data_IF_218183793314
#
_entry.id   IF_218183793314
#
_cell.length_a   1.000
_cell.length_b   1.000
_cell.length_c   1.000
_cell.angle_alpha   90.00
_cell.angle_beta   90.00
_cell.angle_gamma   90.00
#
_symmetry.space_group_name_H-M   'P 1'
#
loop_
_entity.id
_entity.type
_entity.pdbx_description
1 polymer ?
#
# COMPACT_ATOMS: atom_id res chain seq x y z
N UNK A 1 -4.22 -23.41 29.42
CA UNK A 1 -4.99 -23.17 29.07
C UNK A 1 -5.07 -21.58 28.49
N UNK A 2 -4.46 -21.77 27.05
CA UNK A 2 -4.19 -20.43 26.53
C UNK A 2 -5.21 -19.83 26.65
N UNK A 3 -5.82 -18.14 26.85
CA UNK A 3 -7.12 -17.30 26.56
C UNK A 3 -7.25 -17.60 25.05
N UNK A 4 -8.87 -17.29 24.91
CA UNK A 4 -8.97 -17.87 23.39
C UNK A 4 -9.15 -16.50 22.89
N UNK A 5 -8.62 -15.45 23.22
CA UNK A 5 -8.61 -13.82 22.85
C UNK A 5 -7.38 -13.63 21.55
N UNK A 6 -6.54 -14.75 21.01
CA UNK A 6 -5.87 -14.57 19.73
C UNK A 6 -6.22 -15.27 18.60
N UNK A 7 -7.76 -15.68 18.35
CA UNK A 7 -7.97 -16.18 17.80
C UNK A 7 -8.50 -15.17 16.49
N UNK A 8 -7.88 -14.90 15.42
CA UNK A 8 -8.33 -13.88 14.12
C UNK A 8 -9.77 -13.77 13.99
N UNK A 9 -10.27 -12.37 14.64
CA UNK A 9 -11.81 -12.48 14.49
C UNK A 9 -12.07 -12.50 12.88
N UNK A 10 -11.70 -13.08 12.13
CA UNK A 10 -11.72 -13.47 11.04
C UNK A 10 -11.67 -15.20 10.18
N UNK A 11 -11.46 -15.79 11.43
CA UNK A 11 -11.94 -17.37 11.77
C UNK A 11 -10.46 -18.17 10.79
N UNK A 12 -9.89 -17.58 10.63
CA UNK A 12 -8.55 -18.02 10.00
C UNK A 12 -7.16 -18.41 11.20
N UNK A 13 -6.22 -18.95 11.08
CA UNK A 13 -5.06 -18.85 11.54
C UNK A 13 -4.32 -17.55 12.11
N UNK A 14 -3.72 -17.48 13.29
CA UNK A 14 -3.12 -16.20 14.34
C UNK A 14 -2.46 -15.38 12.98
N UNK A 15 -1.51 -15.96 12.10
CA UNK A 15 -0.74 -15.61 11.55
C UNK A 15 -1.04 -16.33 10.09
N UNK A 16 -2.02 -15.53 9.29
CA UNK A 16 -2.80 -16.32 7.90
C UNK A 16 -1.76 -15.92 7.22
N UNK A 17 -0.85 -15.02 6.79
CA UNK A 17 0.31 -15.00 6.06
C UNK A 17 1.75 -15.99 6.20
N UNK A 18 1.64 -16.95 6.77
CA UNK A 18 2.55 -18.35 7.21
C UNK A 18 3.32 -17.92 8.17
N UNK A 19 3.77 -16.60 9.03
CA UNK A 19 4.53 -16.69 9.79
C UNK A 19 3.95 -15.23 10.73
N UNK A 20 4.19 -14.78 11.74
CA UNK A 20 4.05 -13.78 12.48
C UNK A 20 4.50 -12.39 11.90
N UNK A 21 5.58 -12.39 11.58
CA UNK A 21 6.20 -11.19 10.90
C UNK A 21 5.45 -10.98 9.58
N UNK A 22 5.11 -11.79 8.79
CA UNK A 22 4.48 -11.66 7.39
C UNK A 22 3.32 -11.50 7.42
N UNK A 23 2.78 -11.56 8.62
CA UNK A 23 1.06 -11.43 8.78
C UNK A 23 1.24 -9.70 9.25
N UNK A 24 1.86 -9.64 10.26
CA UNK A 24 2.19 -8.21 10.68
C UNK A 24 2.63 -6.81 9.91
N UNK A 25 3.16 -7.83 8.95
CA UNK A 25 3.80 -6.88 7.54
C UNK A 25 2.58 -5.78 6.83
N UNK A 26 1.96 -7.27 6.45
CA UNK A 26 0.00 -7.01 5.69
C UNK A 26 -0.43 -6.13 6.57
N UNK A 27 -0.64 -7.14 7.73
CA UNK A 27 -1.76 -5.83 8.34
C UNK A 27 -1.52 -4.69 8.68
N UNK A 28 0.01 -4.16 8.84
CA UNK A 28 0.22 -2.82 8.91
C UNK A 28 0.23 -2.06 7.62
N UNK A 29 0.40 -2.84 6.41
CA UNK A 29 0.14 -1.96 5.33
C UNK A 29 -1.57 -1.87 5.18
N UNK A 30 -2.35 -3.00 5.36
CA UNK A 30 -3.79 -2.76 5.21
C UNK A 30 -4.17 -1.98 6.16
N UNK A 31 -3.36 -1.37 7.63
CA UNK A 31 -3.63 -0.34 8.29
C UNK A 31 -3.46 1.20 7.56
N UNK A 32 -3.01 1.33 6.52
CA UNK A 32 -2.04 1.98 6.00
C UNK A 32 -2.74 2.58 4.71
N UNK A 33 -3.36 1.78 3.99
CA UNK A 33 -4.32 1.58 2.65
C UNK A 33 -5.55 2.92 3.02
N UNK A 34 -6.35 2.90 3.32
CA UNK A 34 -7.49 3.45 3.42
C UNK A 34 -7.53 5.13 3.68
N UNK A 35 -6.40 5.38 4.19
CA UNK A 35 -6.09 6.64 4.69
C UNK A 35 -5.13 7.08 2.80
N UNK A 36 -4.25 6.61 2.57
CA UNK A 36 -3.61 6.64 1.19
C UNK A 36 -4.40 6.59 0.14
N UNK A 37 -5.84 5.90 -0.02
CA UNK A 37 -6.48 5.74 -1.12
C UNK A 37 -7.25 6.65 -1.18
N UNK A 38 -8.39 7.43 0.06
CA UNK A 38 -8.42 8.34 0.31
C UNK A 38 -7.99 9.84 -0.08
N UNK A 39 -6.58 9.98 0.14
CA UNK A 39 -6.12 10.50 -0.51
C UNK A 39 -5.45 10.63 -1.73
N UNK A 40 -5.52 9.82 -2.68
CA UNK A 40 -5.32 9.50 -3.89
C UNK A 40 -6.82 10.25 -4.92
N UNK A 41 -7.93 9.47 -4.21
CA UNK A 41 -8.99 10.03 -4.83
C UNK A 41 -9.42 11.45 -4.31
N UNK A 42 -9.14 11.72 -3.43
CA UNK A 42 -8.96 13.25 -3.07
C UNK A 42 -8.32 14.25 -3.74
N UNK A 43 -7.08 13.67 -4.63
CA UNK A 43 -6.04 14.20 -5.49
C UNK A 43 -6.46 14.09 -6.80
N UNK A 44 -6.86 13.23 -7.28
CA UNK A 44 -7.39 13.08 -8.63
C UNK A 44 -8.51 13.94 -8.91
N UNK A 45 -9.23 13.89 -8.05
CA UNK A 45 -10.77 14.83 -7.86
C UNK A 45 -10.10 15.98 -8.10
N UNK A 46 -9.38 16.39 -7.15
CA UNK A 46 -9.03 18.45 -7.23
C UNK A 46 -8.17 18.44 -8.51
N UNK A 47 -7.37 17.57 -8.64
CA UNK A 47 -6.34 17.67 -10.06
C UNK A 47 -7.71 17.73 -11.26
N UNK A 48 -8.89 17.07 -11.84
CA UNK A 48 -9.61 16.86 -12.36
C UNK A 48 -10.82 18.35 -12.32
N UNK A 49 -10.73 18.70 -11.30
CA UNK A 49 -11.90 20.08 -11.13
C UNK A 49 -11.40 21.43 -11.57
N UNK A 50 -9.47 21.34 -11.60
CA UNK A 50 -9.26 22.50 -12.17
C UNK A 50 -8.42 22.49 -13.56
N UNK A 51 -8.49 20.80 -14.03
CA UNK A 51 -8.48 20.41 -15.60
C UNK A 51 -9.33 21.40 -16.51
N UNK A 52 -8.96 22.24 -17.23
CA UNK A 52 -9.84 23.52 -17.67
C UNK A 52 -9.69 22.66 -19.47
N UNK A 53 -9.15 21.38 -20.21
CA UNK A 53 -9.30 21.40 -21.45
C UNK A 53 -10.25 20.07 -21.31
N UNK A 54 -11.18 20.22 -22.39
CA UNK A 54 -12.42 19.95 -22.82
C UNK A 54 -12.13 18.69 -23.43
N UNK A 55 -10.52 18.33 -24.26
CA UNK A 55 -10.33 16.83 -24.67
C UNK A 55 -9.72 16.13 -24.38
N UNK A 56 -9.98 15.76 -22.79
CA UNK A 56 -9.08 14.62 -22.19
C UNK A 56 -10.64 13.86 -21.64
N UNK A 57 -11.73 13.41 -22.51
CA UNK A 57 -12.83 12.66 -21.85
C UNK A 57 -11.99 11.02 -21.69
N UNK A 58 -11.40 10.74 -22.10
CA UNK A 58 -10.96 9.57 -21.73
C UNK A 58 -10.45 9.45 -20.79
N UNK A 59 -9.41 10.58 -20.46
CA UNK A 59 -8.95 10.45 -19.03
C UNK A 59 -9.91 10.44 -17.78
N UNK A 60 -10.71 11.55 -17.96
CA UNK A 60 -11.45 11.45 -17.32
C UNK A 60 -12.60 10.54 -16.93
N UNK A 61 -12.96 9.69 -17.81
CA UNK A 61 -13.64 8.05 -17.68
C UNK A 61 -12.67 7.82 -16.96
N UNK A 62 -10.87 7.54 -17.29
CA UNK A 62 -10.15 6.56 -16.69
C UNK A 62 -10.15 7.61 -15.06
N UNK A 63 -10.23 8.65 -14.95
CA UNK A 63 -10.09 8.96 -13.56
C UNK A 63 -11.27 8.32 -12.74
N UNK A 64 -12.62 8.37 -13.14
CA UNK A 64 -13.64 8.04 -12.89
C UNK A 64 -13.79 6.60 -12.90
N UNK A 65 -13.31 5.45 -13.38
CA UNK A 65 -12.78 4.06 -13.05
C UNK A 65 -12.53 4.22 -11.69
N UNK A 66 -10.78 4.64 -11.97
CA UNK A 66 -9.66 4.80 -10.53
C UNK A 66 -10.40 5.32 -9.44
N UNK A 67 -11.49 6.08 -9.59
CA UNK A 67 -12.28 6.78 -8.37
C UNK A 67 -12.81 5.66 -7.60
N UNK A 68 -13.79 4.84 -8.64
CA UNK A 68 -14.83 3.33 -7.88
C UNK A 68 -14.06 2.33 -7.29
N UNK A 69 -12.65 2.24 -8.29
CA UNK A 69 -11.86 1.33 -8.05
C UNK A 69 -11.35 1.76 -6.52
N UNK A 70 -10.49 2.69 -6.19
CA UNK A 70 -9.99 2.91 -5.42
C UNK A 70 -10.73 3.04 -3.55
N UNK A 71 -12.24 3.30 -4.29
CA UNK A 71 -13.04 3.96 -2.89
C UNK A 71 -13.34 1.53 -2.85
N UNK A 72 -13.29 1.18 -3.48
CA UNK A 72 -13.71 -0.03 -3.24
C UNK A 72 -12.55 -0.82 -2.45
N UNK A 73 -11.32 -0.74 -2.65
CA UNK A 73 -10.57 -0.85 -2.04
C UNK A 73 -10.32 -0.42 -0.59
N UNK A 74 -10.17 1.08 -0.81
CA UNK A 74 -10.70 1.39 0.80
C UNK A 74 -11.97 0.70 1.84
N UNK A 75 -13.24 0.43 1.03
CA UNK A 75 -13.88 0.20 2.05
C UNK A 75 -13.70 -1.43 1.87
N UNK A 76 -13.18 -1.97 1.33
CA UNK A 76 -12.08 -3.78 1.77
C UNK A 76 -11.93 -4.03 2.89
N UNK A 77 -10.46 -2.94 2.71
CA UNK A 77 -9.66 -2.91 3.73
C UNK A 77 -9.92 -2.04 4.92
N UNK A 78 -11.04 -1.25 5.07
CA UNK A 78 -11.66 -0.94 6.34
C UNK A 78 -12.12 -1.62 6.89
N UNK A 79 -12.82 -2.19 6.08
CA UNK A 79 -13.55 -3.81 7.65
C UNK A 79 -12.32 -4.70 8.03
N UNK A 80 -11.43 -5.05 6.86
CA UNK A 80 -10.66 -5.92 7.35
C UNK A 80 -9.89 -5.16 8.91
N UNK A 81 -9.60 -4.29 8.21
CA UNK A 81 -9.03 -3.09 9.54
C UNK A 81 -9.50 -3.33 10.81
N UNK A 82 -11.24 -2.97 10.55
CA UNK A 82 -12.22 -2.84 11.94
C UNK A 82 -12.00 -3.96 12.79
N UNK A 83 -11.70 -5.30 12.26
CA UNK A 83 -11.71 -6.95 12.64
C UNK A 83 -9.97 -6.66 13.89
N UNK A 84 -9.07 -6.02 12.79
CA UNK A 84 -8.02 -6.52 13.36
C UNK A 84 -7.98 -4.91 14.59
N UNK A 85 -8.53 -3.83 14.63
CA UNK A 85 -8.44 -3.33 15.86
C UNK A 85 -9.30 -3.61 16.98
N UNK A 86 -10.35 -4.43 16.51
CA UNK A 86 -10.75 -4.75 17.79
C UNK A 86 -10.39 -5.95 18.22
N UNK A 87 -9.56 -6.57 17.50
CA UNK A 87 -7.92 -8.06 18.06
C UNK A 87 -7.00 -7.77 18.49
N UNK A 88 -6.91 -6.42 17.74
CA UNK A 88 -4.62 -6.26 18.41
C UNK A 88 -4.89 -4.62 19.00
N UNK A 89 -5.19 -4.21 20.11
CA UNK A 89 -4.34 -3.66 20.61
C UNK A 89 -3.40 -2.83 19.96
N UNK A 90 -3.34 -1.54 19.85
CA UNK A 90 -2.23 -0.66 19.12
C UNK A 90 -2.91 -0.62 17.45
N UNK A 91 -3.47 -1.56 17.28
CA UNK A 91 -3.86 -1.52 15.09
C UNK A 91 -4.28 -0.05 15.16
N UNK A 92 -5.69 0.48 16.25
CA UNK A 92 -6.26 2.02 16.48
C UNK A 92 -5.37 3.14 15.76
N UNK A 93 -3.89 2.92 17.04
CA UNK A 93 -2.79 4.12 17.37
C UNK A 93 -2.51 4.28 15.68
N UNK A 94 -2.13 2.97 14.94
CA UNK A 94 -1.45 2.97 13.76
C UNK A 94 -2.76 3.61 12.47
N UNK A 95 -3.87 3.15 12.33
CA UNK A 95 -4.81 3.60 11.70
C UNK A 95 -5.23 5.38 11.56
N UNK A 96 -5.30 5.90 13.15
CA UNK A 96 -4.94 7.03 13.37
C UNK A 96 -4.15 8.30 12.46
N UNK A 97 -2.22 7.20 13.09
CA UNK A 97 -1.85 8.14 12.42
C UNK A 97 -1.40 8.20 10.66
N UNK A 98 -2.23 7.58 10.69
CA UNK A 98 -2.00 6.83 8.70
C UNK A 98 -3.26 8.47 8.34
N UNK A 99 -4.14 8.46 8.75
CA UNK A 99 -5.02 9.56 8.87
C UNK A 99 -4.56 10.83 8.53
N UNK A 100 -3.74 10.97 9.84
CA UNK A 100 -3.14 11.89 9.98
C UNK A 100 -2.14 12.63 9.26
N UNK A 101 -1.12 11.58 8.50
CA UNK A 101 -0.52 11.88 7.86
C UNK A 101 -1.16 12.40 6.61
N UNK A 102 -2.06 11.44 5.84
CA UNK A 102 -2.44 11.81 4.70
C UNK A 102 -3.44 13.51 4.78
N UNK A 103 -4.06 13.83 5.86
CA UNK A 103 -4.54 14.94 6.31
C UNK A 103 -3.09 16.65 5.91
N UNK A 104 -1.98 16.05 6.21
CA UNK A 104 -0.97 16.55 5.99
C UNK A 104 -0.44 16.54 4.86
N UNK A 105 -0.88 15.79 4.02
CA UNK A 105 -0.37 15.50 2.50
C UNK A 105 -0.89 16.25 1.82
N UNK A 106 -2.29 16.74 2.23
CA UNK A 106 -3.57 17.49 1.66
C UNK A 106 -3.27 18.92 1.65
N UNK A 107 -2.57 19.28 2.51
CA UNK A 107 -1.90 20.50 3.06
C UNK A 107 -0.73 20.68 1.65
N UNK A 108 -0.40 20.01 0.91
CA UNK A 108 0.80 19.98 0.38
C UNK A 108 -0.21 21.42 -1.69
N UNK A 109 0.88 21.54 -1.71
CA UNK A 109 0.08 22.61 -3.48
C UNK A 109 -0.11 20.96 -4.16
N UNK A 110 -1.16 21.44 -5.25
CA UNK A 110 -1.67 20.30 -5.51
C UNK A 110 -0.76 19.46 -7.22
N UNK A 111 0.20 20.05 -7.30
CA UNK A 111 1.25 19.53 -8.19
C UNK A 111 2.41 18.62 -7.46
N UNK A 112 2.60 18.72 -6.12
CA UNK A 112 3.24 17.70 -5.30
C UNK A 112 2.61 16.31 -4.68
N UNK A 113 1.07 17.13 -4.53
CA UNK A 113 -0.09 15.69 -4.24
C UNK A 113 -0.01 15.13 -5.40
N UNK A 114 -0.36 15.47 -6.73
CA UNK A 114 -0.52 14.69 -7.60
C UNK A 114 0.82 13.89 -8.21
N UNK A 115 2.00 14.31 -7.43
CA UNK A 115 3.44 13.77 -8.05
C UNK A 115 3.10 12.53 -6.70
N UNK A 116 2.88 12.95 -5.22
CA UNK A 116 3.43 11.50 -4.63
C UNK A 116 2.07 10.54 -4.54
N UNK A 117 0.64 10.83 -5.12
CA UNK A 117 0.33 10.09 -5.94
C UNK A 117 0.46 9.01 -7.31
N UNK A 118 0.97 9.64 -7.75
CA UNK A 118 1.91 8.65 -9.12
C UNK A 118 2.96 7.94 -8.31
N UNK A 119 3.65 8.19 -7.22
CA UNK A 119 4.54 7.73 -6.39
C UNK A 119 4.45 6.66 -5.82
N UNK A 120 3.16 6.84 -4.95
CA UNK A 120 2.56 5.48 -4.43
C UNK A 120 1.91 4.58 -5.28
N UNK A 121 1.13 4.56 -5.85
CA UNK A 121 0.96 4.52 -7.40
C UNK A 121 1.83 3.10 -7.57
N UNK A 122 2.98 3.68 -8.09
CA UNK A 122 4.00 2.92 -8.34
C UNK A 122 4.23 1.99 -7.14
N UNK A 123 4.70 2.64 -6.16
CA UNK A 123 5.32 1.37 -5.12
C UNK A 123 4.05 0.40 -4.53
N UNK A 124 2.85 1.00 -4.76
CA UNK A 124 1.77 -0.33 -4.27
C UNK A 124 1.79 -1.10 -6.19
N UNK A 125 2.19 -0.71 -7.15
CA UNK A 125 2.20 -1.75 -8.46
C UNK A 125 3.39 -2.56 -7.96
N UNK A 126 4.37 -2.01 -7.51
CA UNK A 126 6.04 -3.03 -7.66
C UNK A 126 5.44 -3.94 -6.44
N UNK A 127 4.61 -3.78 -5.26
CA UNK A 127 4.14 -5.11 -4.15
C UNK A 127 3.29 -5.87 -5.49
N UNK A 128 2.41 -5.31 -5.61
CA UNK A 128 0.94 -6.18 -6.71
C UNK A 128 1.71 -7.36 -7.44
N UNK A 129 2.89 -6.50 -8.05
CA UNK A 129 3.74 -7.39 -9.08
C UNK A 129 4.71 -8.62 -8.63
N UNK A 130 4.64 -8.11 -7.26
CA UNK A 130 5.30 -9.47 -6.59
C UNK A 130 4.53 -10.93 -6.60
N UNK A 131 2.99 -10.19 -5.76
CA UNK A 131 2.22 -10.70 -5.27
C UNK A 131 1.31 -11.64 -6.74
N UNK A 132 1.10 -10.92 -7.95
CA UNK A 132 0.15 -11.36 -9.08
C UNK A 132 1.24 -12.48 -9.56
N UNK A 133 2.79 -11.70 -10.26
CA UNK A 133 3.38 -12.68 -11.04
C UNK A 133 4.76 -13.53 -10.65
N UNK A 134 5.01 -13.14 -9.33
CA UNK A 134 5.92 -14.60 -8.79
C UNK A 134 5.35 -14.69 -7.60
N UNK A 135 4.04 -14.21 -7.32
CA UNK A 135 3.32 -15.60 -5.28
C UNK A 135 4.74 -15.47 -4.49
N UNK A 136 5.15 -14.31 -4.75
CA UNK A 136 6.79 -14.69 -3.49
C UNK A 136 6.40 -13.70 -2.18
N UNK A 137 5.43 -13.03 -1.93
CA UNK A 137 5.19 -12.33 -0.68
C UNK A 137 3.67 -12.96 0.31
N UNK A 138 3.05 -14.05 -0.15
CA UNK A 138 1.35 -14.19 0.16
C UNK A 138 1.77 -16.04 0.13
N UNK A 139 1.25 -15.94 0.72
CA UNK A 139 0.63 -17.95 0.67
C UNK A 139 -0.50 -17.89 0.48
N UNK A 140 -0.62 -18.43 0.00
CA UNK A 140 -1.85 -19.11 -0.53
C UNK A 140 -2.76 -20.01 0.45
N UNK A 141 -3.59 -19.63 1.35
CA UNK A 141 -4.17 -20.21 2.58
C UNK A 141 -5.81 -20.13 2.20
N UNK A 142 -5.74 -19.81 1.06
CA UNK A 142 -7.43 -19.79 1.14
C UNK A 142 -8.20 -18.60 2.09
N UNK A 143 -7.79 -18.06 3.26
CA UNK A 143 -7.95 -17.06 3.96
C UNK A 143 -8.68 -15.82 3.62
N UNK A 144 -9.67 -14.95 4.24
CA UNK A 144 -10.16 -13.93 3.79
C UNK A 144 -9.09 -12.72 3.82
N UNK A 145 -8.15 -12.80 4.48
CA UNK A 145 -7.10 -11.76 3.94
C UNK A 145 -5.76 -12.26 2.72
N UNK A 146 -5.87 -13.35 2.82
CA UNK A 146 -5.19 -14.03 1.45
C UNK A 146 -5.93 -13.08 0.11
N UNK A 147 -6.92 -13.79 0.10
CA UNK A 147 -7.93 -13.16 -1.10
C UNK A 147 -8.10 -11.73 -1.06
N UNK A 148 -8.13 -10.95 -0.08
CA UNK A 148 -8.19 -9.78 -0.25
C UNK A 148 -7.02 -9.00 -0.87
N UNK A 149 -6.07 -9.81 -0.94
CA UNK A 149 -4.41 -9.00 -0.87
C UNK A 149 -4.03 -9.45 -2.05
N UNK A 150 -4.81 -11.04 -2.90
CA UNK A 150 -4.71 -11.14 -4.26
C UNK A 150 -5.74 -10.24 -4.96
N UNK A 151 -7.02 -9.75 -4.74
CA UNK A 151 -8.05 -9.34 -5.65
C UNK A 151 -7.62 -7.97 -5.66
N UNK A 152 -6.91 -7.26 -4.36
CA UNK A 152 -6.42 -5.61 -4.69
C UNK A 152 -5.05 -5.61 -5.28
N UNK A 153 -4.05 -7.13 -5.44
CA UNK A 153 -3.03 -6.47 -6.11
C UNK A 153 -3.27 -6.77 -7.53
N UNK A 154 -4.10 -7.28 -7.95
CA UNK A 154 -4.62 -7.43 -9.65
C UNK A 154 -4.87 -6.49 -9.87
N UNK A 155 -5.88 -5.26 -9.04
CA UNK A 155 -6.53 -4.14 -9.38
C UNK A 155 -5.33 -3.32 -9.71
N UNK A 156 -4.67 -3.13 -8.68
CA UNK A 156 -3.31 -1.65 -8.51
C UNK A 156 -2.56 -2.12 -10.28
N UNK A 157 -2.26 -3.23 -10.64
CA UNK A 157 -2.08 -3.72 -12.07
C UNK A 157 -2.02 -2.15 -13.24
N UNK A 158 -3.79 -2.10 -13.15
CA UNK A 158 -3.39 -1.10 -13.92
C UNK A 158 -3.82 0.41 -12.99
N UNK A 159 -4.08 0.66 -11.88
CA UNK A 159 -4.38 2.02 -11.39
C UNK A 159 -2.91 2.55 -11.60
N UNK A 160 -1.80 2.31 -11.55
CA UNK A 160 -0.39 2.88 -12.32
C UNK A 160 -0.53 3.80 -13.18
N UNK A 161 -0.73 3.35 -14.54
CA UNK A 161 -0.96 4.54 -15.38
C UNK A 161 -1.95 5.30 -15.33
N UNK A 162 -3.42 5.59 -14.73
CA UNK A 162 -4.29 6.40 -15.12
C UNK A 162 -3.14 7.81 -13.86
N UNK A 163 -3.00 7.36 -12.58
CA UNK A 163 -1.93 7.95 -11.84
C UNK A 163 -0.75 8.90 -12.93
N UNK A 164 -0.02 8.56 -13.33
CA UNK A 164 1.07 8.63 -14.33
C UNK A 164 0.61 9.61 -15.71
N UNK A 165 -0.22 9.66 -16.03
CA UNK A 165 -1.36 10.08 -16.86
C UNK A 165 -1.63 11.29 -15.75
N UNK A 166 -2.40 11.38 -15.31
CA UNK A 166 -2.48 13.06 -14.52
C UNK A 166 -0.76 13.34 -13.85
N UNK A 167 -0.40 13.07 -13.19
CA UNK A 167 1.22 13.05 -12.63
C UNK A 167 1.72 13.72 -13.98
N UNK A 168 2.26 13.19 -15.13
CA UNK A 168 2.65 13.92 -16.44
C UNK A 168 2.00 15.04 -16.42
N UNK A 169 0.53 15.20 -16.55
CA UNK A 169 0.17 16.76 -16.60
C UNK A 169 0.24 18.03 -15.47
N UNK A 170 -0.40 17.05 -14.14
CA UNK A 170 -0.71 17.84 -13.29
C UNK A 170 1.29 17.97 -12.32
N UNK A 171 2.40 17.24 -12.77
CA UNK A 171 3.27 17.92 -11.66
C UNK A 171 4.77 17.76 -13.20
N UNK A 172 4.55 18.92 -13.68
CA UNK A 172 5.73 18.91 -15.05
C UNK A 172 7.15 18.37 -14.62
N UNK A 173 7.54 18.74 -13.99
CA UNK A 173 8.80 19.02 -13.22
C UNK A 173 9.57 17.31 -13.11
N UNK A 174 10.57 16.67 -13.82
CA UNK A 174 11.10 15.53 -13.51
C UNK A 174 11.48 15.70 -11.84
N UNK A 175 12.34 16.49 -11.74
CA UNK A 175 12.77 16.66 -10.35
C UNK A 175 11.25 16.58 -9.14
N UNK A 176 10.34 17.09 -9.42
CA UNK A 176 9.14 16.70 -8.74
C UNK A 176 8.82 15.66 -8.39
N UNK A 177 8.87 15.21 -9.38
CA UNK A 177 7.90 13.33 -9.46
C UNK A 177 9.47 12.85 -8.86
N UNK A 178 10.67 13.08 -8.78
CA UNK A 178 11.49 12.06 -7.75
C UNK A 178 11.74 12.06 -6.92
N UNK A 179 11.94 13.56 -6.25
CA UNK A 179 11.37 14.01 -5.26
C UNK A 179 10.47 12.99 -4.13
N UNK A 180 9.39 13.18 -5.14
CA UNK A 180 8.21 12.48 -4.34
C UNK A 180 8.41 11.24 -4.46
N UNK A 181 9.18 10.67 -5.27
CA UNK A 181 8.82 8.98 -4.88
C UNK A 181 10.04 8.67 -4.35
N UNK A 182 11.00 9.72 -3.98
CA UNK A 182 12.18 9.26 -2.91
C UNK A 182 11.35 9.47 -1.08
N UNK A 183 10.55 10.70 -1.39
CA UNK A 183 10.01 10.99 -0.12
C UNK A 183 8.66 9.97 0.25
N UNK A 184 7.75 9.15 -0.82
CA UNK A 184 6.81 8.21 -0.26
C UNK A 184 7.53 7.03 -0.33
N UNK A 185 8.59 6.89 -0.81
CA UNK A 185 9.52 5.12 -0.42
C UNK A 185 10.07 5.34 0.93
N UNK A 186 10.74 6.50 1.65
CA UNK A 186 11.02 6.93 2.77
C UNK A 186 9.96 6.67 3.97
N UNK A 187 9.23 7.68 3.05
CA UNK A 187 7.70 7.49 4.11
C UNK A 187 7.17 6.34 4.65
N UNK A 188 6.61 5.37 3.47
CA UNK A 188 6.47 4.31 3.20
C UNK A 188 6.89 3.22 4.09
N UNK A 189 8.20 3.00 3.68
CA UNK A 189 9.25 2.06 3.99
C UNK A 189 9.51 2.46 5.63
N UNK A 190 9.50 3.28 5.96
CA UNK A 190 10.14 4.03 7.39
C UNK A 190 8.44 3.15 8.51
N UNK A 191 7.34 3.95 7.96
CA UNK A 191 6.01 3.69 8.62
C UNK A 191 5.86 2.36 8.63
N UNK A 192 6.17 1.43 7.74
CA UNK A 192 5.53 -0.05 7.59
C UNK A 192 6.31 -0.93 8.61
N UNK A 193 7.62 -0.33 8.74
CA UNK A 193 8.77 -1.38 9.66
C UNK A 193 8.37 -0.79 11.14
N UNK A 194 7.84 0.59 11.55
CA UNK A 194 7.56 0.84 12.77
C UNK A 194 5.90 0.27 13.03
N UNK A 195 5.37 -0.08 12.02
CA UNK A 195 3.72 -0.14 12.66
C UNK A 195 3.89 -2.03 12.61
N UNK A 196 4.42 -2.49 11.76
CA UNK A 196 5.19 -3.99 11.77
C UNK A 196 5.27 -3.98 13.26
N UNK A 197 6.18 -3.43 13.46
CA UNK A 197 7.09 -3.70 14.51
C UNK A 197 6.45 -3.27 16.03
N UNK A 198 5.45 -2.77 15.89
CA UNK A 198 4.42 -1.89 16.63
C UNK A 198 3.19 -2.97 17.16
N UNK A 199 2.85 -3.65 15.80
CA UNK A 199 2.44 -5.35 15.87
C UNK A 199 2.57 -6.36 16.82
N UNK A 200 3.72 -6.29 16.27
CA UNK A 200 4.60 -7.60 16.72
C UNK A 200 4.88 -7.47 18.31
N UNK A 201 5.17 -6.00 18.64
CA UNK A 201 4.71 -5.53 20.26
C UNK A 201 3.82 -6.36 20.72
N UNK A 202 2.22 -5.87 20.23
CA UNK A 202 1.82 -6.70 20.72
C UNK A 202 1.55 -8.32 20.56
N UNK A 203 1.73 -8.39 19.80
CA UNK A 203 1.90 -9.79 20.19
C UNK A 203 3.13 -11.09 21.27
N UNK A 204 3.99 -10.37 21.48
CA UNK A 204 5.05 -10.50 22.69
C UNK A 204 3.93 -10.22 23.98
N UNK A 205 3.17 -8.76 24.15
CA UNK A 205 2.53 -9.00 25.10
C UNK A 205 1.56 -10.11 25.52
N UNK A 206 1.37 -10.47 24.06
CA UNK A 206 0.44 -11.58 24.54
C UNK A 206 0.83 -12.73 24.83
N UNK A 207 2.25 -12.94 24.84
CA UNK A 207 2.96 -14.57 24.72
C UNK A 207 3.55 -14.69 24.07
N UNK A 208 3.55 -13.86 22.61
CA UNK A 208 4.98 -14.45 22.47
C UNK A 208 5.85 -14.22 22.37
N UNK A 209 7.07 -15.66 21.65
CA UNK A 209 8.53 -14.99 22.24
C UNK A 209 8.94 -14.26 21.00
N UNK A 210 9.63 -13.39 22.00
CA UNK A 210 10.56 -12.26 21.21
C UNK A 210 11.64 -12.94 20.45
N UNK A 211 12.23 -14.10 21.04
CA UNK A 211 13.32 -14.73 19.67
C UNK A 211 12.95 -15.55 18.49
N UNK A 212 11.19 -15.58 18.62
CA UNK A 212 10.78 -16.38 17.95
C UNK A 212 10.64 -15.39 16.31
N UNK A 213 9.66 -14.21 17.05
CA UNK A 213 9.73 -12.94 15.88
C UNK A 213 11.31 -12.93 15.42
N UNK A 214 12.12 -12.46 16.09
CA UNK A 214 13.07 -12.14 15.78
C UNK A 214 13.90 -13.14 14.60
N UNK A 215 13.82 -14.13 15.15
CA UNK A 215 14.52 -15.12 13.89
C UNK A 215 13.17 -15.27 12.55
N UNK A 216 11.85 -15.12 12.85
CA UNK A 216 11.11 -15.23 11.87
C UNK A 216 11.50 -13.65 11.05
N UNK A 217 11.31 -12.55 11.89
CA UNK A 217 11.74 -11.37 10.85
C UNK A 217 13.50 -11.82 9.90
N UNK A 218 14.11 -12.23 10.67
CA UNK A 218 15.72 -12.54 9.52
C UNK A 218 15.21 -13.61 8.70
N UNK A 219 14.32 -14.45 8.98
CA UNK A 219 14.00 -15.29 7.54
C UNK A 219 12.93 -14.57 6.58
N UNK A 220 11.66 -13.71 6.83
CA UNK A 220 11.22 -12.72 6.28
C UNK A 220 12.21 -12.22 5.30
N UNK A 221 12.94 -11.58 5.99
CA UNK A 221 13.83 -10.09 5.59
C UNK A 221 14.78 -11.36 4.26
N UNK A 222 15.20 -11.96 4.86
CA UNK A 222 16.30 -12.73 3.73
C UNK A 222 15.61 -13.77 2.63
N UNK A 223 14.83 -14.03 3.06
CA UNK A 223 13.49 -14.18 1.57
C UNK A 223 13.20 -13.63 1.00
N UNK A 224 12.91 -12.37 1.28
CA UNK A 224 12.05 -11.19 0.84
C UNK A 224 13.41 -10.66 -0.50
N UNK A 225 14.80 -10.87 -0.32
CA UNK A 225 15.58 -10.24 -0.88
C UNK A 225 15.72 -10.58 -2.26
N UNK A 226 14.92 -11.24 -3.22
CA UNK A 226 14.78 -11.44 -4.24
C UNK A 226 13.83 -10.43 -5.06
N UNK A 227 12.87 -10.30 -4.46
CA UNK A 227 11.33 -9.56 -4.61
C UNK A 227 12.24 -7.86 -4.45
N UNK A 228 12.69 -7.70 -2.92
CA UNK A 228 13.30 -7.24 -3.05
C UNK A 228 14.33 -5.88 -4.44
N UNK A 229 15.15 -7.27 -4.52
CA UNK A 229 16.18 -6.49 -5.98
C UNK A 229 15.17 -6.40 -7.45
N UNK A 230 13.80 -7.09 -7.58
CA UNK A 230 13.05 -6.82 -8.60
C UNK A 230 12.34 -5.49 -8.40
N UNK A 231 11.61 -4.96 -7.00
CA UNK A 231 11.06 -3.92 -7.10
C UNK A 231 12.34 -2.80 -7.04
N UNK A 232 13.27 -2.81 -6.93
CA UNK A 232 14.50 -1.80 -7.00
C UNK A 232 14.74 -1.40 -7.75
N UNK A 233 14.95 -2.42 -9.14
CA UNK A 233 15.11 -1.96 -10.39
C UNK A 233 13.77 -1.33 -10.81
N UNK A 234 12.66 -1.72 -10.97
CA UNK A 234 11.48 -0.95 -11.11
C UNK A 234 11.38 0.40 -10.66
N UNK A 235 11.63 0.54 -9.30
CA UNK A 235 11.85 1.52 -8.77
C UNK A 235 13.20 3.05 -9.43
N UNK A 236 14.03 2.18 -9.96
CA UNK A 236 15.39 2.45 -10.58
C UNK A 236 14.80 3.16 -11.93
N UNK A 237 13.81 2.16 -12.75
CA UNK A 237 13.64 2.46 -13.69
C UNK A 237 11.98 3.48 -13.79
N UNK A 238 11.88 3.67 -12.76
CA UNK A 238 11.03 5.07 -12.67
C UNK A 238 11.51 6.42 -12.18
N UNK A 239 12.26 6.13 -11.72
CA UNK A 239 13.32 6.62 -11.61
C UNK A 239 13.98 7.68 -12.41
N UNK A 240 14.65 7.18 -13.49
CA UNK A 240 15.14 7.27 -14.23
C UNK A 240 14.03 8.04 -15.50
N UNK A 241 13.07 7.26 -15.82
CA UNK A 241 11.56 7.46 -16.31
C UNK A 241 10.45 8.14 -15.70
N UNK A 242 10.72 9.06 -14.77
CA UNK A 242 9.32 9.61 -14.37
C UNK A 242 8.01 9.30 -14.99
N UNK A 243 7.89 9.30 -16.22
CA UNK A 243 7.00 9.23 -17.26
C UNK A 243 6.20 8.09 -17.14
N UNK A 244 6.66 7.06 -17.06
CA UNK A 244 5.95 5.70 -17.39
C UNK A 244 6.46 5.29 -18.51
N UNK A 245 6.73 3.94 -19.20
CA UNK A 245 6.25 3.53 -20.23
C UNK A 245 5.07 3.27 -20.32
N UNK A 246 4.45 3.21 -21.34
CA UNK A 246 3.33 2.00 -21.54
C UNK A 246 3.32 0.79 -21.13
N UNK A 247 2.56 0.15 -20.17
CA UNK A 247 2.37 -1.69 -20.22
C UNK A 247 2.02 -1.41 -21.19
N UNK A 248 2.55 -2.61 -22.29
CA UNK A 248 2.62 -2.67 -24.14
C UNK A 248 3.16 -2.52 -24.93
N UNK A 249 4.34 -2.06 -24.89
CA UNK A 249 5.44 -2.10 -25.81
C UNK A 249 6.71 -2.72 -25.59
N UNK A 250 6.64 -3.98 -25.42
CA UNK A 250 8.36 -4.85 -25.46
C UNK A 250 8.12 -4.96 -26.62
#
# INVERSE_FOLDING_TARGET
MMPEATRSAAGGRPYWNGTAVRSRLFDALSLLLPAGEAFLIETLQAWRAQASTPHDDALHDEIDRFIREEGAHQRAHARYNAALIAGLPGAEAVARRAERVAAGLADLGLPMQVALAAAFEQLTALVSREIVEHDTLLVDDGSQPSRLWRWHAREELDHCDVALAVAARGAPSRWLRRLALVLATGYLASDLVRYTWALCRCDIAAGASRRALLADGIRVMVGSLPALARMARGWLGFAVSPQGRPHGQA
#
